data_IF_041350987121
#
_entry.id   IF_041350987121
#
_cell.length_a   1.000
_cell.length_b   1.000
_cell.length_c   1.000
_cell.angle_alpha   90.00
_cell.angle_beta   90.00
_cell.angle_gamma   90.00
#
_symmetry.space_group_name_H-M   'P 1'
#
loop_
_entity.id
_entity.type
_entity.pdbx_description
1 polymer ?
#
# COMPACT_ATOMS: atom_id res chain seq x y z
N UNK A 1 3.35 -11.19 -17.26
CA UNK A 1 3.70 -12.77 -17.34
C UNK A 1 3.54 -13.12 -18.81
N UNK A 2 2.36 -13.03 -19.82
CA UNK A 2 1.98 -13.26 -21.03
C UNK A 2 3.28 -13.52 -22.16
N UNK A 3 4.18 -11.87 -22.24
CA UNK A 3 4.99 -11.37 -23.21
C UNK A 3 6.31 -12.41 -22.46
N UNK A 4 6.91 -12.39 -20.72
CA UNK A 4 8.35 -12.67 -20.17
C UNK A 4 7.96 -13.29 -19.21
N UNK A 5 8.13 -14.26 -18.56
CA UNK A 5 8.09 -15.17 -17.03
C UNK A 5 9.24 -14.32 -16.09
N UNK A 6 10.43 -14.04 -16.64
CA UNK A 6 11.66 -14.19 -15.83
C UNK A 6 11.33 -12.37 -15.47
N UNK A 7 10.78 -11.43 -15.58
CA UNK A 7 10.25 -10.06 -15.32
C UNK A 7 9.65 -10.24 -13.93
N UNK A 8 9.72 -9.33 -12.80
CA UNK A 8 9.23 -8.99 -11.84
C UNK A 8 8.11 -7.90 -11.72
N UNK A 9 7.51 -8.11 -11.12
CA UNK A 9 6.08 -6.74 -11.40
C UNK A 9 5.75 -6.11 -9.77
N UNK A 10 6.10 -5.19 -9.73
CA UNK A 10 5.86 -4.48 -8.28
C UNK A 10 4.81 -3.38 -8.68
N UNK A 11 3.84 -2.74 -8.30
CA UNK A 11 2.57 -2.56 -7.90
C UNK A 11 2.76 -1.35 -6.97
N UNK A 12 2.85 0.59 -7.54
CA UNK A 12 2.02 1.19 -6.46
C UNK A 12 0.70 1.42 -6.49
N UNK A 13 0.11 1.69 -5.28
CA UNK A 13 -1.50 1.33 -5.52
C UNK A 13 -2.00 2.61 -5.05
N UNK A 14 -3.20 3.29 -5.14
CA UNK A 14 -4.01 4.60 -4.49
C UNK A 14 -4.72 3.74 -3.34
N UNK A 15 -5.33 4.37 -2.73
CA UNK A 15 -6.56 3.92 -1.57
C UNK A 15 -7.51 3.14 -1.86
N UNK A 16 -7.93 3.55 -3.18
CA UNK A 16 -9.13 2.26 -3.81
C UNK A 16 -10.08 3.08 -3.55
N UNK A 17 -10.56 4.12 -2.03
CA UNK A 17 -11.73 4.48 -1.33
C UNK A 17 -12.65 3.60 -1.67
N UNK A 18 -13.51 3.64 -2.64
CA UNK A 18 -14.94 2.96 -2.70
C UNK A 18 -15.47 1.49 -4.03
N UNK A 19 -14.19 1.33 -3.77
CA UNK A 19 -13.50 0.28 -4.81
C UNK A 19 -13.34 -1.27 -4.00
N UNK A 20 -14.24 -1.81 -3.38
CA UNK A 20 -14.48 -2.97 -2.61
C UNK A 20 -13.19 -3.92 -3.28
N UNK A 21 -13.62 -4.03 -4.27
CA UNK A 21 -13.39 -5.48 -5.35
C UNK A 21 -11.59 -5.05 -5.84
N UNK A 22 -11.30 -3.85 -5.83
CA UNK A 22 -9.69 -3.63 -6.32
C UNK A 22 -8.61 -4.28 -5.70
N UNK A 23 -8.70 -4.33 -4.66
CA UNK A 23 -7.74 -5.77 -3.73
C UNK A 23 -8.32 -6.93 -4.31
N UNK A 24 -9.06 -7.80 -4.16
CA UNK A 24 -9.60 -8.77 -4.94
C UNK A 24 -8.93 -9.17 -6.27
N UNK A 25 -9.21 -8.16 -7.34
CA UNK A 25 -8.66 -8.14 -8.52
C UNK A 25 -6.93 -7.78 -8.48
N UNK A 26 -6.17 -7.60 -7.70
CA UNK A 26 -4.91 -7.37 -7.84
C UNK A 26 -4.14 -8.73 -6.64
N UNK A 27 -5.11 -8.95 -5.57
CA UNK A 27 -4.62 -10.81 -4.91
C UNK A 27 -4.94 -11.77 -6.02
N UNK A 28 -6.14 -11.48 -7.14
CA UNK A 28 -5.77 -13.03 -8.12
C UNK A 28 -4.48 -12.36 -9.54
N UNK A 29 -4.35 -11.17 -9.57
CA UNK A 29 -3.33 -11.13 -10.77
C UNK A 29 -2.11 -11.45 -9.87
N UNK A 30 -1.71 -11.47 -8.79
CA UNK A 30 -0.37 -11.92 -8.43
C UNK A 30 1.22 -11.08 -8.75
N UNK A 31 0.59 -10.20 -8.30
CA UNK A 31 1.82 -9.11 -8.54
C UNK A 31 3.34 -9.63 -7.91
N UNK A 32 4.21 -9.71 -8.27
CA UNK A 32 5.43 -9.92 -7.41
C UNK A 32 5.72 -8.98 -5.78
N UNK A 33 5.56 -7.69 -6.18
CA UNK A 33 5.39 -7.08 -5.16
C UNK A 33 3.92 -6.02 -5.28
N UNK A 34 3.23 -5.78 -3.84
CA UNK A 34 1.93 -4.69 -3.99
C UNK A 34 2.92 -3.83 -2.88
N UNK A 35 2.84 -2.66 -3.58
CA UNK A 35 3.16 -1.41 -2.91
C UNK A 35 2.23 -0.27 -2.58
N UNK A 36 1.83 -0.12 -1.73
CA UNK A 36 1.04 1.57 -0.84
C UNK A 36 1.88 1.99 0.30
N UNK A 37 2.23 3.54 -0.08
CA UNK A 37 2.85 4.00 0.78
C UNK A 37 1.59 4.55 1.85
N UNK A 38 2.37 4.75 3.26
CA UNK A 38 1.54 5.41 4.50
C UNK A 38 1.68 6.63 4.44
N UNK A 39 3.23 6.92 3.45
CA UNK A 39 4.04 8.28 3.42
C UNK A 39 3.91 9.30 4.58
N UNK A 40 3.13 9.10 5.63
CA UNK A 40 3.65 10.00 6.84
C UNK A 40 2.88 9.40 8.14
N UNK A 41 3.21 9.88 9.28
CA UNK A 41 2.45 9.16 10.95
C UNK A 41 1.51 9.71 10.86
N UNK A 42 0.47 8.92 11.83
CA UNK A 42 -0.73 9.18 11.64
C UNK A 42 -1.20 10.29 12.24
N UNK A 43 -0.30 11.35 13.28
CA UNK A 43 -0.72 12.60 13.89
C UNK A 43 -0.55 13.52 12.62
N UNK A 44 0.45 13.62 11.52
CA UNK A 44 0.39 14.15 10.42
C UNK A 44 -0.72 13.92 8.95
N UNK A 45 -1.08 12.67 9.40
CA UNK A 45 -1.62 12.11 8.26
C UNK A 45 -3.13 12.94 7.56
N UNK A 46 -4.03 13.47 8.16
CA UNK A 46 -4.60 14.14 7.95
C UNK A 46 -4.61 15.42 7.07
N UNK A 47 -2.94 16.51 8.00
CA UNK A 47 -3.11 17.46 6.82
C UNK A 47 -2.14 16.93 5.53
N UNK A 48 -1.09 16.01 5.41
CA UNK A 48 -0.72 15.81 4.15
C UNK A 48 -0.90 14.70 3.40
N UNK A 49 -1.87 14.16 3.78
CA UNK A 49 -3.22 13.24 2.83
C UNK A 49 -4.68 13.54 3.08
N UNK A 50 -5.37 14.19 2.89
CA UNK A 50 -6.29 15.12 3.60
C UNK A 50 -7.86 14.34 2.71
N UNK A 51 -7.61 13.30 1.41
CA UNK A 51 -8.48 12.51 1.36
C UNK A 51 -7.90 11.01 1.38
N UNK A 52 -7.02 10.70 1.91
CA UNK A 52 -6.84 9.09 2.84
C UNK A 52 -6.93 8.84 4.05
N UNK A 53 -7.23 7.74 4.74
CA UNK A 53 -6.63 7.82 6.20
C UNK A 53 -5.88 6.81 6.70
N UNK A 54 -5.19 6.83 7.32
CA UNK A 54 -3.87 6.42 7.79
C UNK A 54 -3.83 4.52 7.94
N UNK A 55 -4.97 4.57 8.94
CA UNK A 55 -5.54 3.42 9.26
C UNK A 55 -6.35 2.62 8.06
N UNK A 56 -6.88 2.88 7.19
CA UNK A 56 -7.01 2.30 5.79
C UNK A 56 -5.91 2.13 4.84
N UNK A 57 -5.07 2.83 5.07
CA UNK A 57 -3.46 2.24 4.28
C UNK A 57 -3.08 1.07 4.91
N UNK A 58 -3.23 0.79 5.71
CA UNK A 58 -2.94 -0.26 6.74
C UNK A 58 -3.76 -1.46 6.59
N UNK A 59 -5.12 -1.06 6.55
CA UNK A 59 -5.95 -2.45 6.18
C UNK A 59 -5.84 -2.60 4.19
N UNK A 60 -5.33 -1.68 3.60
CA UNK A 60 -5.02 -2.85 2.77
C UNK A 60 -3.97 -3.53 2.27
N UNK A 61 -2.82 -2.91 2.74
CA UNK A 61 -1.63 -3.79 3.58
C UNK A 61 -2.23 -5.17 4.08
N UNK A 62 -2.61 -4.99 4.95
CA UNK A 62 -3.30 -6.28 6.23
C UNK A 62 -3.97 -6.94 5.12
N UNK A 63 -4.78 -6.47 4.52
CA UNK A 63 -5.81 -7.37 3.51
C UNK A 63 -5.44 -8.10 2.52
N UNK A 64 -4.18 -7.39 1.47
CA UNK A 64 -3.44 -8.27 0.39
C UNK A 64 -2.69 -9.72 0.91
N UNK A 65 -2.15 -9.17 1.68
CA UNK A 65 -1.58 -10.19 2.50
C UNK A 65 -2.58 -11.80 3.08
N UNK A 66 -3.76 -11.06 3.70
CA UNK A 66 -4.53 -12.49 4.02
C UNK A 66 -4.85 -12.93 3.17
N UNK A 67 -5.23 -12.56 1.65
CA UNK A 67 -5.93 -13.06 0.11
C UNK A 67 -4.58 -14.30 0.10
N UNK A 68 -3.56 -13.30 -0.34
CA UNK A 68 -2.20 -14.23 -0.63
C UNK A 68 -0.78 -13.77 -0.08
N UNK A 69 -0.81 -14.54 0.97
CA UNK A 69 0.53 -14.35 1.43
C UNK A 69 1.93 -14.58 0.98
N UNK A 70 1.53 -15.19 0.06
CA UNK A 70 2.62 -14.95 -0.90
C UNK A 70 3.22 -14.07 -1.43
N UNK A 71 2.59 -13.04 -1.73
CA UNK A 71 3.04 -11.39 -2.59
C UNK A 71 3.33 -10.78 -1.65
N UNK A 72 4.78 -10.00 -1.55
CA UNK A 72 5.49 -9.12 -0.89
C UNK A 72 4.67 -8.24 -0.91
N UNK A 73 4.81 -7.64 0.86
CA UNK A 73 4.20 -6.07 0.31
C UNK A 73 5.21 -5.22 1.34
N UNK A 74 5.09 -3.96 0.74
CA UNK A 74 5.96 -3.09 0.77
C UNK A 74 4.82 -1.56 0.70
N UNK A 75 5.85 -0.67 1.74
CA UNK A 75 5.46 1.35 2.14
C UNK A 75 6.18 1.45 2.01
N UNK A 76 5.87 2.85 2.24
CA UNK A 76 7.49 3.68 2.26
C UNK A 76 6.55 5.12 3.23
N UNK A 77 7.68 5.71 3.74
CA UNK A 77 7.36 7.15 4.71
C UNK A 77 8.50 8.32 3.65
N UNK A 78 7.98 9.35 3.68
CA UNK A 78 8.77 10.29 3.26
C UNK A 78 8.80 11.56 4.60
N UNK A 79 10.16 11.03 5.08
CA UNK A 79 10.33 11.90 6.10
C UNK A 79 10.49 13.62 6.03
N UNK A 80 11.26 14.36 6.98
CA UNK A 80 11.06 15.91 7.11
C UNK A 80 9.88 16.55 7.03
N UNK A 81 8.40 16.12 7.22
CA UNK A 81 7.23 16.94 7.46
C UNK A 81 6.77 16.85 8.32
N UNK A 82 7.97 16.75 9.33
CA UNK A 82 7.19 17.63 10.74
C UNK A 82 7.19 16.35 12.01
N UNK A 83 7.84 14.83 11.04
CA UNK A 83 7.63 13.99 12.11
C UNK A 83 8.53 13.91 13.24
N UNK A 84 8.29 13.27 14.62
CA UNK A 84 9.10 13.02 15.35
C UNK A 84 9.81 11.72 15.03
N UNK A 85 11.25 11.15 15.76
CA UNK A 85 11.65 10.29 15.58
C UNK A 85 11.18 9.00 16.25
N UNK A 86 10.06 9.03 17.44
CA UNK A 86 9.86 8.40 17.90
C UNK A 86 8.37 7.83 17.44
N UNK A 87 7.48 8.66 16.19
CA UNK A 87 6.69 8.27 15.31
C UNK A 87 7.01 7.17 14.24
N UNK A 88 8.14 6.99 14.02
CA UNK A 88 8.60 6.51 13.48
C UNK A 88 8.69 5.08 13.21
#
# INVERSE_FOLDING_TARGET
RKRDSNVTIEILTPDFLNKHDAIDKIAKAFPDVYNHNVETVPRLYAKIRPKARYFHSLYLLKTIKQKNPRIFTKSGIMVGLGELKEEI
#
